data_IF_401269891342
#
_entry.id   IF_401269891342
#
_cell.length_a   1.000
_cell.length_b   1.000
_cell.length_c   1.000
_cell.angle_alpha   90.00
_cell.angle_beta   90.00
_cell.angle_gamma   90.00
#
_symmetry.space_group_name_H-M   'P 1'
#
loop_
_entity.id
_entity.type
_entity.pdbx_description
1 polymer ?
#
# COMPACT_ATOMS: atom_id res chain seq x y z
N UNK A 1 -9.93 -10.19 -12.94
CA UNK A 1 -8.84 -9.12 -12.96
C UNK A 1 -8.38 -9.51 -11.71
N UNK A 2 -7.40 -9.65 -11.18
CA UNK A 2 -7.12 -9.51 -9.73
C UNK A 2 -6.14 -7.73 -9.31
N UNK A 3 -6.66 -7.09 -7.96
CA UNK A 3 -6.13 -5.89 -7.19
C UNK A 3 -4.69 -6.65 -7.07
N UNK A 4 -4.00 -5.65 -6.61
CA UNK A 4 -2.72 -5.54 -6.11
C UNK A 4 -2.22 -4.47 -5.18
N UNK A 5 -2.61 -4.65 -4.20
CA UNK A 5 -2.18 -2.82 -3.48
C UNK A 5 -1.11 -3.37 -2.78
N UNK A 6 0.18 -2.03 -2.84
CA UNK A 6 1.12 -2.63 -2.03
C UNK A 6 1.92 -1.52 -0.89
N UNK A 7 2.08 -1.96 0.05
CA UNK A 7 2.29 -0.93 0.80
C UNK A 7 4.18 -0.98 0.71
N UNK A 8 3.99 0.40 1.69
CA UNK A 8 5.70 0.82 1.59
C UNK A 8 6.69 -0.31 1.80
N UNK A 9 6.61 -1.19 2.50
CA UNK A 9 7.63 -2.17 2.83
C UNK A 9 7.78 -3.23 1.29
N UNK A 10 6.78 -3.33 0.77
CA UNK A 10 6.79 -3.89 -0.47
C UNK A 10 7.34 -3.79 -1.57
N UNK A 11 7.28 -1.95 -1.77
CA UNK A 11 8.34 -1.61 -2.92
C UNK A 11 9.98 -1.53 -2.12
N UNK A 12 9.89 -1.09 -1.02
CA UNK A 12 11.62 -0.97 -0.26
C UNK A 12 12.23 -2.38 -0.30
N UNK A 13 11.20 -3.39 0.26
CA UNK A 13 12.17 -4.49 -0.41
C UNK A 13 13.00 -5.24 -1.73
N UNK A 14 12.14 -4.56 -2.44
CA UNK A 14 12.43 -4.89 -3.76
C UNK A 14 13.58 -4.20 -4.63
N UNK A 15 13.89 -2.68 -3.67
CA UNK A 15 14.82 -1.41 -4.15
C UNK A 15 14.81 -1.39 -5.55
N UNK A 16 15.94 -1.58 -6.37
CA UNK A 16 16.50 -1.51 -7.59
C UNK A 16 15.58 -2.27 -8.52
N UNK A 17 14.91 -3.26 -8.08
CA UNK A 17 14.57 -4.93 -8.61
C UNK A 17 12.43 -4.12 -8.79
N UNK A 18 12.46 -3.05 -8.25
CA UNK A 18 10.91 -3.18 -8.02
C UNK A 18 10.52 -2.33 -9.44
N UNK A 19 11.16 -1.71 -10.66
CA UNK A 19 10.54 -1.13 -11.40
C UNK A 19 10.16 -2.98 -12.58
N UNK A 20 11.41 -3.10 -12.26
CA UNK A 20 11.32 -4.88 -13.20
C UNK A 20 10.15 -5.96 -12.66
N UNK A 21 10.27 -5.58 -11.61
CA UNK A 21 9.23 -6.28 -10.85
C UNK A 21 8.03 -6.00 -11.07
N UNK A 22 7.46 -4.37 -11.37
CA UNK A 22 6.46 -4.01 -11.77
C UNK A 22 6.07 -3.86 -13.29
N UNK A 23 7.00 -4.59 -13.78
CA UNK A 23 6.60 -4.48 -15.20
C UNK A 23 6.30 -6.12 -15.86
N UNK A 24 6.84 -6.64 -15.23
CA UNK A 24 6.77 -8.23 -14.83
C UNK A 24 5.33 -8.66 -14.32
N UNK A 25 4.80 -7.80 -13.76
CA UNK A 25 3.37 -8.38 -12.57
C UNK A 25 2.46 -7.22 -14.05
N UNK A 26 2.61 -6.24 -14.50
CA UNK A 26 1.54 -6.00 -15.05
C UNK A 26 1.11 -6.70 -16.82
N UNK A 27 2.62 -7.43 -17.42
CA UNK A 27 2.26 -8.46 -17.93
C UNK A 27 1.97 -9.62 -17.86
N UNK A 28 1.32 -9.98 -16.79
CA UNK A 28 0.52 -11.01 -16.08
C UNK A 28 -1.30 -10.57 -16.17
N UNK A 29 -1.63 -9.54 -16.08
CA UNK A 29 -3.20 -8.83 -16.21
C UNK A 29 -2.78 -7.98 -15.24
N UNK A 30 -2.03 -8.12 -13.45
CA UNK A 30 -2.15 -7.59 -12.69
C UNK A 30 -2.11 -6.14 -12.53
N UNK A 31 -3.23 -5.39 -11.76
CA UNK A 31 -3.35 -4.13 -11.33
C UNK A 31 -2.40 -3.86 -10.29
N UNK A 32 -1.82 -2.90 -10.21
CA UNK A 32 -0.93 -2.83 -9.22
C UNK A 32 -1.30 -1.40 -8.81
N UNK A 33 -1.91 -1.49 -7.11
CA UNK A 33 -2.49 0.03 -7.13
C UNK A 33 -1.30 0.69 -5.66
N UNK A 34 -0.96 1.37 -6.00
CA UNK A 34 -0.03 2.12 -4.61
C UNK A 34 -1.08 3.36 -4.26
N UNK A 35 -0.82 3.27 -2.50
CA UNK A 35 -2.35 3.74 -1.95
C UNK A 35 -1.39 5.29 -2.00
N UNK A 36 -2.22 6.63 -1.79
CA UNK A 36 -1.77 7.57 -2.09
C UNK A 36 -0.87 8.32 -0.95
N UNK A 37 -1.24 7.60 -0.03
CA UNK A 37 -0.38 7.53 1.59
C UNK A 37 0.68 7.43 1.30
N UNK A 38 0.82 5.91 0.69
CA UNK A 38 2.24 5.45 0.30
C UNK A 38 3.45 6.09 -0.49
N UNK A 39 2.43 6.87 -1.46
CA UNK A 39 3.07 7.44 -2.47
C UNK A 39 3.75 9.04 -1.79
N UNK A 40 2.69 9.51 -1.01
CA UNK A 40 2.93 10.17 -0.39
C UNK A 40 4.65 10.57 0.40
N UNK A 41 4.75 9.32 1.38
CA UNK A 41 5.50 8.81 2.33
C UNK A 41 7.28 8.35 1.38
N UNK A 42 7.15 7.81 0.02
CA UNK A 42 8.22 6.94 -0.42
C UNK A 42 8.77 8.30 -1.83
N UNK A 43 7.38 8.75 -1.96
CA UNK A 43 8.23 9.88 -3.32
C UNK A 43 8.21 11.38 -2.88
N UNK A 44 6.61 12.10 -2.51
CA UNK A 44 6.23 13.83 -2.65
C UNK A 44 7.36 13.89 -0.99
N UNK A 45 7.38 12.99 -0.12
CA UNK A 45 8.23 13.75 0.89
C UNK A 45 10.10 13.32 0.78
N UNK A 46 10.71 12.52 0.04
CA UNK A 46 11.54 12.13 -0.77
C UNK A 46 12.09 13.23 -1.44
N UNK A 47 11.38 13.41 -2.08
CA UNK A 47 11.52 14.48 -3.33
C UNK A 47 11.44 16.28 -3.11
N UNK A 48 10.83 16.52 -1.79
CA UNK A 48 10.67 17.40 -1.08
C UNK A 48 11.67 18.14 -0.43
N UNK A 49 12.49 17.37 0.50
CA UNK A 49 13.59 16.76 1.36
C UNK A 49 14.79 17.21 0.54
N UNK A 50 15.47 18.59 1.68
CA UNK A 50 16.52 19.12 0.64
C UNK A 50 17.79 17.87 0.95
N UNK A 51 18.15 17.61 1.82
CA UNK A 51 18.80 16.67 2.69
C UNK A 51 18.57 15.06 2.52
N UNK A 52 17.58 14.56 1.19
CA UNK A 52 17.33 13.20 1.10
C UNK A 52 18.68 12.94 0.53
N UNK A 53 18.80 11.76 0.67
CA UNK A 53 20.13 10.50 0.22
C UNK A 53 19.93 10.67 -1.45
N UNK A 54 20.89 10.27 -2.31
CA UNK A 54 20.93 10.29 -3.68
C UNK A 54 20.07 8.97 -4.26
N UNK A 55 20.67 7.82 -3.64
CA UNK A 55 19.86 6.78 -3.62
C UNK A 55 18.57 6.56 -3.51
N UNK A 56 18.16 7.56 -2.45
CA UNK A 56 16.16 7.17 -1.75
C UNK A 56 15.79 8.44 -3.02
N UNK A 57 16.23 9.26 -3.60
CA UNK A 57 15.98 10.64 -4.60
C UNK A 57 15.85 9.86 -5.98
N UNK A 58 16.78 8.81 -6.15
CA UNK A 58 16.66 7.90 -7.62
C UNK A 58 15.21 6.65 -7.48
N UNK A 59 15.31 6.30 -6.13
CA UNK A 59 13.92 5.52 -6.05
C UNK A 59 12.85 5.99 -6.00
N UNK A 60 12.56 7.24 -5.65
CA UNK A 60 11.30 8.09 -5.66
C UNK A 60 11.24 8.55 -6.88
N UNK A 61 12.07 8.69 -7.56
CA UNK A 61 12.18 9.53 -9.38
C UNK A 61 11.77 8.06 -10.16
N UNK A 62 11.98 6.78 -9.86
CA UNK A 62 11.98 5.24 -10.51
C UNK A 62 10.19 5.25 -9.97
N UNK A 63 9.87 5.15 -8.88
CA UNK A 63 8.19 5.02 -8.76
C UNK A 63 7.55 6.25 -9.58
N UNK A 64 8.02 7.43 -9.11
CA UNK A 64 7.08 8.70 -10.48
C UNK A 64 7.00 8.27 -11.07
N UNK A 65 8.05 7.70 -12.50
CA UNK A 65 7.88 7.52 -13.52
C UNK A 65 6.98 6.03 -13.77
N UNK A 66 6.81 5.11 -13.03
CA UNK A 66 5.90 3.94 -13.16
C UNK A 66 4.64 4.78 -13.15
N UNK A 67 4.15 5.37 -12.18
CA UNK A 67 3.21 6.15 -11.89
C UNK A 67 2.77 6.88 -13.36
N UNK A 68 3.65 7.67 -13.88
CA UNK A 68 3.41 8.49 -14.80
C UNK A 68 2.94 7.72 -16.42
N UNK A 69 3.66 6.40 -16.37
CA UNK A 69 3.63 5.88 -16.84
C UNK A 69 2.22 4.74 -17.36
N UNK A 70 1.38 5.03 -16.34
CA UNK A 70 0.48 3.68 -16.01
C UNK A 70 -0.04 2.74 -15.04
N UNK A 71 1.59 2.19 -14.97
CA UNK A 71 2.26 0.74 -14.46
C UNK A 71 1.91 0.93 -13.28
N UNK A 72 1.91 1.90 -12.47
CA UNK A 72 0.91 1.94 -11.08
C UNK A 72 -0.14 2.51 -10.89
N UNK A 73 -1.18 2.22 -10.15
CA UNK A 73 -2.12 3.39 -10.22
C UNK A 73 -2.77 4.22 -9.01
N UNK A 74 -2.43 5.05 -8.86
CA UNK A 74 -2.98 5.86 -7.51
C UNK A 74 -4.52 5.46 -6.86
N UNK A 75 -4.40 5.21 -5.68
CA UNK A 75 -5.75 5.17 -5.30
C UNK A 75 -5.94 5.69 -4.04
N UNK A 76 -7.02 6.09 -3.61
CA UNK A 76 -7.02 6.37 -2.04
C UNK A 76 -8.86 6.01 -1.44
N UNK A 77 -8.87 5.66 -0.20
CA UNK A 77 -10.14 5.12 0.24
C UNK A 77 -11.09 6.38 -0.09
N UNK A 78 -12.31 6.08 -0.02
CA UNK A 78 -13.49 7.24 0.44
C UNK A 78 -13.58 7.76 1.88
N UNK A 79 -12.80 8.50 2.46
CA UNK A 79 -12.68 9.36 3.58
C UNK A 79 -13.81 8.90 4.18
N UNK A 80 -15.01 9.50 3.64
CA UNK A 80 -16.38 10.10 4.36
C UNK A 80 -16.66 8.76 4.42
N UNK A 81 -16.70 7.58 3.62
CA UNK A 81 -17.50 6.22 3.60
C UNK A 81 -17.13 5.55 4.48
N UNK A 82 -15.54 5.12 4.83
CA UNK A 82 -14.43 4.80 5.11
C UNK A 82 -14.32 5.61 6.61
N UNK A 83 -14.26 6.33 7.16
CA UNK A 83 -14.30 7.44 8.46
C UNK A 83 -13.81 6.06 9.80
N UNK A 84 -15.02 5.28 9.66
CA UNK A 84 -14.93 4.42 10.89
C UNK A 84 -13.89 3.13 10.95
N UNK A 85 -13.70 2.78 9.46
CA UNK A 85 -12.83 1.75 9.79
C UNK A 85 -11.04 2.40 9.19
N UNK A 86 -11.21 3.79 9.45
CA UNK A 86 -9.57 4.18 9.26
C UNK A 86 -9.61 4.62 10.72
N UNK A 87 -10.66 5.24 11.46
CA UNK A 87 -9.98 5.37 12.98
C UNK A 87 -9.63 4.13 13.60
N UNK A 88 -10.97 3.39 13.15
CA UNK A 88 -10.54 1.72 13.55
C UNK A 88 -8.91 0.96 13.49
N UNK A 89 -8.68 1.15 12.21
CA UNK A 89 -7.18 1.08 12.02
C UNK A 89 -6.42 1.45 12.66
N UNK A 90 -6.58 3.05 12.99
CA UNK A 90 -5.50 4.61 14.00
C UNK A 90 -5.32 3.46 14.94
N UNK A 91 -6.36 3.35 15.52
CA UNK A 91 -6.90 2.47 17.09
C UNK A 91 -6.13 1.65 16.86
N UNK A 92 -6.11 0.41 16.38
CA UNK A 92 -5.23 -0.55 16.02
C UNK A 92 -4.20 -0.92 16.23
N UNK A 93 -3.30 -0.12 15.28
CA UNK A 93 -2.01 0.45 14.80
C UNK A 93 -1.22 1.13 15.81
N UNK A 94 -1.81 2.15 16.16
CA UNK A 94 -1.26 2.92 16.94
C UNK A 94 -1.06 2.53 18.72
N UNK A 95 -1.82 1.21 18.67
CA UNK A 95 -1.33 0.89 20.64
C UNK A 95 -0.51 -0.04 20.95
N UNK A 96 0.59 0.13 19.77
CA UNK A 96 2.07 -0.65 20.11
C UNK A 96 2.82 0.52 20.67
N UNK A 97 2.96 1.35 20.97
CA UNK A 97 3.55 2.72 20.96
C UNK A 97 4.75 3.07 19.76
N UNK A 98 4.13 2.66 18.56
CA UNK A 98 4.79 3.57 17.57
C UNK A 98 4.39 5.17 17.28
N UNK A 99 5.49 5.90 17.18
CA UNK A 99 5.02 7.17 16.82
C UNK A 99 4.05 7.34 15.55
N UNK A 100 3.16 8.18 16.47
CA UNK A 100 2.25 9.08 15.35
C UNK A 100 2.69 9.51 13.89
N UNK A 101 3.70 9.63 13.81
CA UNK A 101 4.00 10.04 11.82
C UNK A 101 4.16 8.64 11.34
N UNK A 102 4.58 6.90 12.29
CA UNK A 102 4.77 6.10 11.45
C UNK A 102 3.70 5.14 11.50
N UNK A 103 1.75 6.13 11.34
CA UNK A 103 1.00 5.01 11.48
C UNK A 103 0.05 6.08 10.43
N UNK A 104 1.00 6.94 9.83
CA UNK A 104 -0.21 7.76 8.62
C UNK A 104 -0.55 7.48 7.50
N UNK A 105 0.40 6.58 6.54
CA UNK A 105 0.34 5.76 5.51
C UNK A 105 -0.64 4.97 6.05
N UNK A 106 -0.17 4.01 7.29
CA UNK A 106 -0.70 2.10 7.43
C UNK A 106 -2.35 2.94 7.83
N UNK A 107 -3.00 3.88 8.17
CA UNK A 107 -4.26 3.68 8.24
C UNK A 107 -5.55 3.72 7.29
N UNK A 108 -4.47 4.51 6.61
CA UNK A 108 -5.50 3.97 5.51
C UNK A 108 -5.53 3.04 4.20
N UNK A 109 -4.94 2.12 4.54
CA UNK A 109 -4.65 0.50 3.61
C UNK A 109 -5.97 -0.46 4.23
N UNK A 110 -6.02 -0.47 5.07
CA UNK A 110 -7.17 -1.17 5.98
C UNK A 110 -8.65 -0.54 4.80
N UNK A 111 -8.93 0.80 4.91
CA UNK A 111 -10.01 1.35 4.49
C UNK A 111 -9.93 0.87 3.19
N UNK A 112 -8.93 0.95 2.14
CA UNK A 112 -8.65 0.70 0.45
C UNK A 112 -8.91 -0.36 0.11
N UNK A 113 -8.06 -1.27 1.11
CA UNK A 113 -8.43 -3.20 0.91
C UNK A 113 -9.96 -3.19 0.75
N UNK A 114 -10.90 -2.58 1.95
CA UNK A 114 -11.91 -2.67 2.28
C UNK A 114 -13.25 -2.36 0.86
N UNK A 115 -12.59 -1.57 0.39
CA UNK A 115 -13.56 -0.73 -0.41
C UNK A 115 -13.22 -1.52 -2.01
N UNK A 116 -11.93 -1.76 -2.64
CA UNK A 116 -11.48 -2.43 -3.86
C UNK A 116 -12.51 -4.01 -3.30
N UNK A 117 -12.28 -4.44 -2.20
CA UNK A 117 -12.49 -5.97 -2.07
C UNK A 117 -14.28 -5.78 -2.40
N UNK A 118 -15.22 -4.95 -2.19
CA UNK A 118 -16.59 -5.17 -2.35
C UNK A 118 -16.95 -5.09 -3.78
N UNK A 119 -15.65 -5.08 -5.05
CA UNK A 119 -15.95 -5.80 -6.10
C UNK A 119 -15.16 -6.25 -6.86
N UNK A 120 -14.10 -6.63 -6.25
CA UNK A 120 -13.12 -7.70 -6.64
C UNK A 120 -12.09 -8.17 -6.03
N UNK A 121 -11.40 -9.15 -6.09
CA UNK A 121 -10.30 -9.85 -5.54
C UNK A 121 -8.99 -9.26 -5.67
N UNK A 122 -8.85 -9.23 -3.90
CA UNK A 122 -7.63 -8.05 -3.92
C UNK A 122 -6.51 -8.72 -2.45
N UNK A 123 -5.54 -8.97 -3.45
CA UNK A 123 -3.95 -9.01 -2.79
C UNK A 123 -3.31 -7.82 -1.82
N UNK A 124 -3.11 -7.48 -0.83
CA UNK A 124 -2.29 -6.55 0.05
C UNK A 124 -0.98 -7.12 0.15
N UNK A 125 -0.12 -6.64 -0.32
CA UNK A 125 1.05 -7.10 -0.09
C UNK A 125 2.33 -6.01 0.95
N UNK A 126 2.44 -6.73 1.82
CA UNK A 126 2.96 -6.21 3.13
C UNK A 126 3.48 -6.93 4.06
N UNK A 127 4.86 -6.51 4.67
CA UNK A 127 5.61 -7.89 5.60
C UNK A 127 5.32 -7.43 6.74
N UNK A 128 4.46 -6.24 7.07
CA UNK A 128 4.08 -5.44 8.14
C UNK A 128 2.90 -6.48 9.04
N UNK A 129 3.45 -7.42 10.16
CA UNK A 129 2.48 -8.08 10.80
C UNK A 129 1.38 -7.57 11.25
N UNK A 130 1.43 -6.41 11.81
CA UNK A 130 0.73 -5.66 12.37
C UNK A 130 -0.67 -5.22 11.63
N UNK A 131 0.16 -4.90 10.43
CA UNK A 131 -0.80 -4.11 9.29
C UNK A 131 -2.09 -5.69 9.09
N UNK A 132 -1.05 -6.75 8.75
CA UNK A 132 -1.69 -7.85 8.26
C UNK A 132 -2.78 -8.41 9.57
N UNK A 133 -2.68 -7.89 10.58
CA UNK A 133 -4.15 -8.61 11.72
C UNK A 133 -5.27 -7.32 11.22
N UNK A 134 -4.20 -6.21 10.95
CA UNK A 134 -5.45 -5.33 11.12
C UNK A 134 -6.76 -5.51 10.22
N UNK A 135 -5.66 -5.59 9.14
CA UNK A 135 -6.88 -5.75 8.06
C UNK A 135 -7.70 -7.01 7.62
N UNK A 136 -6.89 -8.21 8.43
CA UNK A 136 -7.51 -9.25 8.85
C UNK A 136 -8.73 -9.54 9.10
N UNK A 137 -8.90 -8.50 10.47
CA UNK A 137 -10.14 -8.42 11.63
C UNK A 137 -11.30 -7.72 10.76
N UNK A 138 -10.41 -6.12 10.20
CA UNK A 138 -11.61 -5.18 9.72
C UNK A 138 -12.60 -5.96 8.44
N UNK A 139 -11.51 -6.89 7.65
CA UNK A 139 -12.17 -7.27 6.48
C UNK A 139 -13.30 -8.39 6.68
N UNK A 140 -13.00 -8.84 7.92
CA UNK A 140 -13.56 -9.95 8.73
C UNK A 140 -15.23 -9.34 8.94
N UNK A 141 -15.11 -7.75 9.80
CA UNK A 141 -16.35 -7.67 10.17
C UNK A 141 -16.82 -7.08 9.21
N UNK A 142 -16.38 -6.66 8.31
CA UNK A 142 -17.09 -5.92 6.87
C UNK A 142 -17.69 -6.83 5.90
N UNK A 143 -17.17 -8.31 6.07
CA UNK A 143 -18.02 -9.03 5.23
C UNK A 143 -17.07 -9.09 3.92
N UNK A 144 -16.09 -8.76 3.69
CA UNK A 144 -15.72 -9.20 2.29
C UNK A 144 -13.65 -9.69 2.88
N UNK A 145 -13.84 -10.48 3.69
CA UNK A 145 -12.66 -11.04 3.86
C UNK A 145 -12.20 -12.21 2.89
N UNK A 146 -13.40 -13.01 2.09
CA UNK A 146 -13.21 -13.70 1.50
C UNK A 146 -12.68 -12.97 0.13
N UNK A 147 -12.75 -12.19 -0.05
CA UNK A 147 -11.82 -10.93 -1.45
C UNK A 147 -10.43 -10.81 -0.87
N UNK A 148 -9.90 -10.90 -0.04
CA UNK A 148 -8.97 -10.30 0.45
C UNK A 148 -7.81 -11.66 0.81
N UNK A 149 -6.68 -11.13 -0.40
CA UNK A 149 -4.96 -12.34 -0.01
C UNK A 149 -4.48 -11.44 0.86
N UNK A 150 -3.72 -11.68 1.86
CA UNK A 150 -2.50 -10.87 2.75
C UNK A 150 -1.37 -11.95 1.87
N UNK A 151 -0.32 -10.94 1.34
CA UNK A 151 0.79 -12.31 0.69
C UNK A 151 2.18 -11.03 1.57
N UNK A 152 3.18 -12.01 1.70
CA UNK A 152 4.52 -11.35 1.62
C UNK A 152 4.99 -10.80 0.47
N UNK A 153 6.00 -9.65 0.38
CA UNK A 153 6.34 -9.02 -0.74
C UNK A 153 7.88 -10.14 -1.46
N UNK A 154 8.48 -10.99 -0.64
CA UNK A 154 8.78 -11.73 -1.20
C UNK A 154 8.42 -12.77 -1.94
N UNK A 155 7.22 -13.51 -1.80
CA UNK A 155 6.43 -13.89 -2.61
C UNK A 155 6.13 -13.68 -3.71
N UNK A 156 5.19 -12.66 -3.79
CA UNK A 156 4.30 -11.85 -4.58
C UNK A 156 5.21 -10.49 -5.05
N UNK A 157 5.49 -10.32 -6.28
CA UNK A 157 6.32 -9.09 -7.00
C UNK A 157 7.30 -8.92 -6.17
#
# INVERSE_FOLDING_TARGET
MSVIVLDANAVIMHGRAFPERVHAAVETDAKLVLPRSVKQELVDDVLNAEDAPENHRAAAQAIQELIDEGYLVLRNPDYEAYSDVIDEARRRIANDSLPEHDVKADQYIPALVTELAQNEAVTLVTADRKLRETVREITKRQNVADQVTLSDPLTVL
#
